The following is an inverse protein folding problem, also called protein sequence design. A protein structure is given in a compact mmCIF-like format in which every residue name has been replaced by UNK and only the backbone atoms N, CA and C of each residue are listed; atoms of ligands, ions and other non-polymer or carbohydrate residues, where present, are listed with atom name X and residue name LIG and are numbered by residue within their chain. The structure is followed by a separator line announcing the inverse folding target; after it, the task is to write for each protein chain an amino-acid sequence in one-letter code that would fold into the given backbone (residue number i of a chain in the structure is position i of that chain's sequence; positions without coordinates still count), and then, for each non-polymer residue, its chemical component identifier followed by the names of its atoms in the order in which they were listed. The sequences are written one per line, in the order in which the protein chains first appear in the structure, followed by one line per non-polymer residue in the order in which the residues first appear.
data_IF_652997702755
#
_entry.id   IF_652997702755
#
_cell.length_a   1.000
_cell.length_b   1.000
_cell.length_c   1.000
_cell.angle_alpha   90.00
_cell.angle_beta   90.00
_cell.angle_gamma   90.00
#
_symmetry.space_group_name_H-M   'P 1'
#
loop_
_entity.id
_entity.type
_entity.pdbx_description
1 polymer ?
#
# COMPACT_ATOMS: atom_id res chain seq x y z
N UNK A 1 -1.89 23.56 -12.79
CA UNK A 1 -1.05 22.59 -13.47
C UNK A 1 0.26 23.04 -12.97
N UNK A 2 0.40 24.28 -12.88
CA UNK A 2 2.24 24.85 -12.41
C UNK A 2 2.53 24.33 -11.29
N UNK A 3 1.66 24.16 -9.91
CA UNK A 3 1.45 23.89 -8.74
C UNK A 3 1.23 22.58 -8.35
N UNK A 4 1.14 21.57 -9.19
CA UNK A 4 0.99 20.06 -9.33
C UNK A 4 2.82 19.47 -9.30
N UNK A 5 2.90 20.06 -10.79
CA UNK A 5 4.29 19.88 -11.39
C UNK A 5 5.56 20.16 -10.39
N UNK A 6 5.28 21.14 -9.71
CA UNK A 6 5.90 21.65 -8.14
C UNK A 6 6.00 20.63 -7.20
N UNK A 7 5.11 20.16 -6.81
CA UNK A 7 4.90 19.36 -5.71
C UNK A 7 5.67 17.84 -6.37
N UNK A 8 4.96 17.05 -7.57
CA UNK A 8 5.37 15.94 -7.46
C UNK A 8 6.79 16.00 -8.19
N UNK A 9 7.56 17.19 -8.34
CA UNK A 9 9.02 16.76 -8.67
C UNK A 9 9.82 17.20 -7.52
N UNK A 10 9.12 17.63 -6.41
CA UNK A 10 9.66 18.18 -4.85
C UNK A 10 9.91 16.42 -4.30
N UNK A 11 8.81 15.69 -4.97
CA UNK A 11 8.69 14.40 -3.73
C UNK A 11 9.13 13.49 -4.39
N UNK A 12 9.54 13.44 -5.98
CA UNK A 12 10.27 12.76 -6.57
C UNK A 12 12.14 12.86 -6.35
N UNK A 13 12.54 13.82 -5.61
CA UNK A 13 13.85 14.28 -5.10
C UNK A 13 13.54 14.18 -3.70
N UNK A 14 12.96 13.94 -2.97
CA UNK A 14 12.67 13.47 -1.68
C UNK A 14 13.03 11.98 -1.31
N UNK A 15 11.96 10.92 -2.02
CA UNK A 15 11.87 9.95 -2.31
C UNK A 15 12.65 9.34 -2.86
N UNK A 16 14.14 9.58 -3.91
CA UNK A 16 14.62 9.47 -4.45
C UNK A 16 16.08 8.80 -3.91
N UNK A 17 15.95 9.59 -2.60
CA UNK A 17 17.46 9.82 -1.75
C UNK A 17 17.52 8.77 -0.73
N UNK A 18 18.02 7.68 -1.23
CA UNK A 18 18.09 6.62 -0.15
C UNK A 18 19.05 7.11 0.94
N UNK A 19 18.43 6.90 2.11
CA UNK A 19 19.37 7.40 3.51
C UNK A 19 18.53 8.41 4.06
N UNK A 20 18.26 8.92 3.58
CA UNK A 20 17.21 10.03 4.22
C UNK A 20 16.29 10.30 5.16
N UNK A 21 16.18 10.34 6.19
CA UNK A 21 15.08 10.60 7.21
C UNK A 21 14.05 11.15 6.70
N UNK A 22 12.87 10.86 5.81
CA UNK A 22 11.95 11.98 5.31
C UNK A 22 10.46 12.08 5.62
N UNK A 23 10.48 10.97 6.86
CA UNK A 23 9.78 11.30 7.97
C UNK A 23 9.89 12.56 8.95
N UNK A 24 11.13 12.39 9.26
CA UNK A 24 11.51 13.45 10.01
C UNK A 24 11.93 15.03 9.53
N UNK A 25 12.41 14.88 7.76
CA UNK A 25 12.21 15.94 7.12
C UNK A 25 11.22 16.63 7.33
N UNK A 26 9.79 15.95 7.06
CA UNK A 26 8.08 16.35 6.71
C UNK A 26 7.27 16.40 7.96
N UNK A 27 7.67 16.15 8.95
CA UNK A 27 6.67 16.14 10.22
C UNK A 27 6.31 16.77 10.64
N UNK A 28 7.20 18.40 10.05
CA UNK A 28 6.26 19.67 10.64
C UNK A 28 5.49 20.05 9.59
N UNK A 29 5.38 19.25 8.20
CA UNK A 29 4.34 19.35 7.32
C UNK A 29 3.56 18.61 7.58
N UNK A 30 3.07 17.50 8.41
CA UNK A 30 2.72 15.98 8.21
C UNK A 30 1.03 16.16 8.30
N UNK A 31 0.61 17.52 8.87
CA UNK A 31 -0.73 18.22 8.96
C UNK A 31 -1.25 18.83 7.73
N UNK A 32 -0.44 19.80 6.91
CA UNK A 32 -0.37 20.58 6.25
C UNK A 32 -1.09 19.37 4.86
N UNK A 33 0.19 18.47 4.39
CA UNK A 33 -0.03 17.72 3.91
C UNK A 33 -1.12 16.43 3.88
N UNK A 34 -1.72 16.01 5.38
CA UNK A 34 -2.68 15.37 5.45
C UNK A 34 -3.94 15.91 4.95
N UNK A 35 -4.44 17.32 5.28
CA UNK A 35 -5.18 18.30 4.32
C UNK A 35 -5.77 18.24 3.30
N UNK A 36 -4.65 18.06 2.52
CA UNK A 36 -4.48 17.79 0.79
C UNK A 36 -5.05 16.53 0.38
N UNK A 37 -5.03 15.49 1.58
CA UNK A 37 -6.34 14.13 1.24
C UNK A 37 -7.68 13.91 0.95
N UNK A 38 -7.91 15.57 1.31
CA UNK A 38 -9.16 16.09 1.31
C UNK A 38 -10.08 17.26 -0.13
N UNK A 39 -8.18 17.33 -1.00
CA UNK A 39 -8.32 18.18 -1.98
C UNK A 39 -9.35 17.47 -2.96
N UNK A 40 -10.46 19.05 -3.51
CA UNK A 40 -11.03 18.24 -4.69
C UNK A 40 -10.24 17.65 -5.52
N UNK A 41 -9.08 18.18 -6.35
CA UNK A 41 -8.35 17.79 -7.37
C UNK A 41 -7.71 16.37 -6.73
N UNK A 42 -8.31 15.77 -7.67
CA UNK A 42 -7.79 14.19 -7.33
C UNK A 42 -6.00 13.71 -7.27
N UNK A 43 -5.48 14.28 -8.78
CA UNK A 43 -4.22 14.63 -8.81
C UNK A 43 -3.15 14.69 -7.43
N UNK A 44 -4.13 15.68 -6.72
CA UNK A 44 -3.76 16.27 -5.43
C UNK A 44 -3.55 15.31 -4.41
N UNK A 45 -4.88 15.06 -4.15
CA UNK A 45 -5.25 13.90 -3.11
C UNK A 45 -4.20 12.49 -3.50
N UNK A 46 -4.07 11.92 -4.54
CA UNK A 46 -3.21 10.76 -5.05
C UNK A 46 -1.69 11.00 -4.79
N UNK A 47 -1.22 12.00 -5.20
CA UNK A 47 -0.19 12.25 -4.95
C UNK A 47 0.29 12.66 -3.36
N UNK A 48 -1.09 13.12 -2.62
CA UNK A 48 -0.39 13.28 -0.94
C UNK A 48 -0.66 11.80 -0.51
N UNK A 49 -1.30 10.52 -1.00
CA UNK A 49 -1.26 9.65 -0.49
C UNK A 49 0.19 9.08 -0.78
N UNK A 50 0.67 9.24 -2.12
CA UNK A 50 2.24 8.79 -2.19
C UNK A 50 2.95 9.38 -1.38
N UNK A 51 2.77 10.66 -1.07
CA UNK A 51 4.27 10.99 -0.15
C UNK A 51 4.02 10.45 1.25
N UNK A 52 3.01 10.70 1.80
CA UNK A 52 2.71 10.44 3.63
C UNK A 52 3.01 8.79 3.28
N UNK A 53 2.61 8.17 1.82
CA UNK A 53 3.00 6.73 2.21
C UNK A 53 4.30 6.05 2.02
N UNK A 54 4.98 7.12 1.45
CA UNK A 54 5.97 6.47 0.98
C UNK A 54 7.22 7.15 1.51
N UNK A 55 6.75 8.23 3.27
CA UNK A 55 8.13 8.43 3.99
C UNK A 55 9.00 7.06 4.77
N UNK A 56 10.46 7.91 5.05
CA UNK A 56 11.22 6.76 5.61
C UNK A 56 11.53 7.24 6.60
N UNK A 57 12.06 6.98 7.38
CA UNK A 57 11.72 4.90 7.69
C UNK A 57 10.53 4.61 7.83
N UNK A 58 9.42 5.06 8.25
CA UNK A 58 8.29 4.49 8.87
C UNK A 58 7.29 5.95 8.03
N UNK A 59 6.32 5.50 7.69
CA UNK A 59 4.91 6.09 7.57
C UNK A 59 3.85 6.83 8.89
N UNK A 60 3.92 7.97 9.25
CA UNK A 60 3.92 8.66 10.44
C UNK A 60 2.26 8.38 11.26
N UNK A 61 2.53 8.23 12.37
CA UNK A 61 1.01 7.63 12.97
C UNK A 61 -0.26 8.42 12.78
N UNK A 62 -0.33 9.50 12.16
CA UNK A 62 -0.96 10.71 12.00
C UNK A 62 -1.75 10.04 10.50
N UNK A 63 -0.48 10.10 9.73
CA UNK A 63 -0.90 9.77 8.42
C UNK A 63 -1.35 8.11 8.10
N UNK A 64 -0.86 7.16 9.16
CA UNK A 64 -1.92 5.61 8.89
C UNK A 64 -3.48 6.14 9.55
N UNK A 65 -3.66 7.02 10.89
CA UNK A 65 -5.40 7.39 10.65
C UNK A 65 -6.25 7.91 10.00
N UNK A 66 -5.37 8.24 9.15
CA UNK A 66 -5.64 9.29 7.96
C UNK A 66 -5.82 7.67 7.00
N UNK A 67 -5.78 7.01 6.50
CA UNK A 67 -5.60 6.08 5.49
C UNK A 67 -6.67 5.10 6.31
N UNK A 68 -6.45 4.89 7.31
CA UNK A 68 -7.24 4.01 7.94
C UNK A 68 -8.90 4.48 7.92
N UNK A 69 -9.16 5.57 8.18
CA UNK A 69 -10.26 6.36 7.96
C UNK A 69 -10.99 6.24 6.65
N UNK A 70 -10.16 6.83 5.59
CA UNK A 70 -10.37 6.55 4.06
C UNK A 70 -9.59 5.73 2.70
N UNK A 71 -9.68 3.99 3.99
CA UNK A 71 -9.57 3.39 3.12
C UNK A 71 -10.55 2.59 2.30
N UNK A 72 -12.01 2.96 2.58
CA UNK A 72 -12.87 2.44 1.78
C UNK A 72 -13.57 3.54 1.18
N UNK A 73 -13.12 4.83 0.93
CA UNK A 73 -13.63 6.12 0.42
C UNK A 73 -13.57 5.40 -0.93
N UNK A 74 -15.12 6.13 -1.16
CA UNK A 74 -15.64 5.52 -3.09
C UNK A 74 -14.90 6.48 -3.99
N UNK A 75 -14.56 7.75 -3.52
CA UNK A 75 -14.00 8.55 -4.43
C UNK A 75 -12.47 8.66 -4.70
N UNK A 76 -11.68 7.50 -3.49
CA UNK A 76 -10.57 7.15 -4.04
C UNK A 76 -10.43 6.35 -5.48
N UNK A 77 -9.88 6.62 -6.46
CA UNK A 77 -9.61 5.97 -7.73
C UNK A 77 -8.27 4.54 -7.02
N UNK A 78 -8.81 3.92 -8.07
CA UNK A 78 -8.41 2.44 -8.03
C UNK A 78 -6.82 2.22 -7.17
N UNK A 79 -5.93 3.37 -7.97
CA UNK A 79 -4.58 3.66 -7.86
C UNK A 79 -4.42 4.55 -6.69
N UNK A 80 -5.06 4.99 -5.81
CA UNK A 80 -5.09 5.95 -4.55
C UNK A 80 -5.90 4.70 -3.57
N UNK A 81 -6.72 4.34 -3.70
CA UNK A 81 -7.11 2.86 -2.93
C UNK A 81 -5.57 1.76 -2.30
N UNK A 82 -5.08 1.51 -3.45
CA UNK A 82 -4.14 0.60 -3.71
C UNK A 82 -2.88 1.40 -2.66
N UNK A 83 -2.73 2.62 -2.77
CA UNK A 83 -1.71 3.13 -1.99
C UNK A 83 -1.88 3.33 -1.00
N UNK A 84 -2.76 3.65 -0.21
CA UNK A 84 -3.71 3.75 1.23
C UNK A 84 -3.42 2.58 1.68
N UNK A 85 -3.88 1.46 1.20
CA UNK A 85 -3.68 0.04 1.21
C UNK A 85 -2.05 -0.53 1.49
N UNK A 86 -1.37 -0.26 0.71
CA UNK A 86 -0.06 -0.56 0.90
C UNK A 86 1.01 0.34 1.92
N UNK A 87 0.56 1.43 2.35
CA UNK A 87 0.77 2.31 3.17
C UNK A 87 0.26 1.97 4.65
N UNK A 88 -0.33 1.42 4.79
CA UNK A 88 -1.38 0.37 5.81
C UNK A 88 -0.75 -0.69 6.05
N UNK A 89 -0.55 -1.70 5.12
CA UNK A 89 0.62 -3.02 4.85
C UNK A 89 1.76 -2.59 5.67
N UNK A 90 2.24 -1.71 5.11
CA UNK A 90 4.03 -1.16 5.58
C UNK A 90 4.16 -1.06 7.14
N UNK A 91 3.09 -0.70 7.67
CA UNK A 91 3.27 -0.69 8.97
C UNK A 91 3.11 -1.89 10.08
N UNK A 92 2.93 -2.95 9.51
CA UNK A 92 2.79 -4.20 10.17
C UNK A 92 1.80 -4.22 11.14
N UNK A 93 1.07 -3.79 11.37
CA UNK A 93 -0.12 -3.76 12.25
C UNK A 93 -1.15 -4.75 11.87
N UNK A 94 -1.72 -5.77 12.36
CA UNK A 94 -2.43 -6.80 12.33
C UNK A 94 -4.14 -6.20 11.97
N UNK A 95 -4.58 -5.48 12.98
CA UNK A 95 -5.58 -4.73 12.58
C UNK A 95 -5.87 -4.23 11.07
N UNK A 96 -4.90 -3.23 10.81
CA UNK A 96 -4.91 -2.99 9.24
C UNK A 96 -4.73 -3.92 8.21
N UNK A 97 -3.75 -5.14 8.65
CA UNK A 97 -3.63 -6.30 7.55
C UNK A 97 -5.02 -6.55 7.44
N UNK A 98 -5.98 -7.11 8.53
CA UNK A 98 -7.06 -7.25 8.17
C UNK A 98 -7.83 -6.70 7.11
N UNK A 99 -8.21 -5.57 8.05
CA UNK A 99 -9.19 -4.46 6.96
C UNK A 99 -8.49 -3.88 5.49
N UNK A 100 -7.53 -4.23 5.57
CA UNK A 100 -6.70 -3.93 3.77
C UNK A 100 -7.36 -5.57 3.11
N UNK A 101 -7.09 -6.32 4.02
CA UNK A 101 -8.22 -7.62 3.21
C UNK A 101 -9.17 -7.88 2.83
N UNK A 102 -9.90 -6.97 3.87
CA UNK A 102 -11.60 -7.14 3.64
C UNK A 102 -11.75 -6.25 2.29
N UNK A 103 -11.05 -5.22 2.37
CA UNK A 103 -11.49 -4.24 1.57
C UNK A 103 -11.29 -4.69 0.54
N UNK A 104 -10.13 -5.40 0.02
CA UNK A 104 -9.58 -6.06 -1.28
C UNK A 104 -10.31 -6.86 -1.89
N UNK A 105 -11.42 -7.48 -0.73
CA UNK A 105 -12.43 -8.20 -0.88
C UNK A 105 -13.35 -7.52 -1.61
N UNK A 106 -13.69 -6.46 -1.09
CA UNK A 106 -14.81 -5.82 -1.76
C UNK A 106 -14.79 -4.62 -2.88
N UNK A 107 -13.30 -4.63 -3.08
CA UNK A 107 -13.13 -3.40 -4.40
C UNK A 107 -11.99 -4.73 -4.83
N UNK A 108 -12.55 -5.71 -5.81
CA UNK A 108 -11.85 -6.67 -6.95
C UNK A 108 -10.43 -6.36 -7.57
N UNK A 109 -10.57 -4.59 -7.98
CA UNK A 109 -9.73 -4.43 -9.25
C UNK A 109 -8.82 -4.11 -8.41
N UNK A 110 -8.34 -3.86 -6.70
CA UNK A 110 -7.31 -3.84 -6.20
C UNK A 110 -6.63 -5.08 -5.66
N UNK A 111 -7.09 -5.64 -6.04
CA UNK A 111 -6.98 -7.28 -5.38
C UNK A 111 -5.48 -7.70 -5.37
N UNK A 112 -5.37 -7.73 -6.64
CA UNK A 112 -3.86 -8.47 -7.76
C UNK A 112 -2.56 -6.93 -6.89
N UNK A 113 -2.53 -5.89 -6.65
CA UNK A 113 -1.92 -5.14 -5.78
C UNK A 113 -2.03 -5.64 -4.20
N UNK A 114 -3.09 -5.73 -3.66
CA UNK A 114 -2.59 -5.69 -2.43
C UNK A 114 -1.67 -7.54 -2.34
N UNK A 115 -2.27 -8.30 -2.94
CA UNK A 115 -1.53 -9.64 -3.01
C UNK A 115 0.26 -9.48 -3.40
N UNK A 116 0.37 -8.74 -4.35
CA UNK A 116 2.14 -7.97 -4.24
C UNK A 116 2.39 -7.53 -3.13
N UNK A 117 1.96 -6.81 -2.64
CA UNK A 117 2.65 -5.75 -1.46
C UNK A 117 2.23 -6.96 -0.53
N UNK A 118 1.89 -8.01 0.20
CA UNK A 118 1.91 -8.84 0.93
C UNK A 118 3.31 -9.58 0.78
N UNK A 119 3.49 -9.79 -0.40
CA UNK A 119 4.82 -10.55 -0.62
C UNK A 119 6.05 -9.72 -0.32
N UNK A 120 5.69 -8.54 -1.24
CA UNK A 120 6.98 -6.96 -1.54
C UNK A 120 7.37 -6.61 0.64
N UNK A 121 6.21 -6.87 1.31
CA UNK A 121 6.16 -6.31 2.52
C UNK A 121 6.54 -7.67 3.56
N UNK A 122 6.62 -8.90 3.09
CA UNK A 122 6.77 -9.20 3.73
C UNK A 122 5.80 -10.12 4.78
N UNK A 123 4.43 -10.08 4.66
CA UNK A 123 3.31 -10.01 5.56
C UNK A 123 3.32 -11.71 5.65
N UNK A 124 3.15 -12.49 6.46
CA UNK A 124 3.10 -13.90 6.94
C UNK A 124 1.69 -14.38 7.87
N UNK A 125 1.45 -13.07 7.99
CA UNK A 125 -0.45 -13.38 9.05
C UNK A 125 -1.19 -14.85 8.23
N UNK A 126 -1.74 -15.59 8.78
CA UNK A 126 -2.65 -16.60 8.42
C UNK A 126 -3.72 -16.00 7.33
N UNK A 127 -4.12 -15.03 8.06
CA UNK A 127 -4.87 -14.34 7.09
C UNK A 127 -4.40 -13.87 5.50
N UNK A 128 -3.78 -13.54 5.53
CA UNK A 128 -2.35 -12.82 4.77
C UNK A 128 -2.14 -14.23 3.62
N UNK A 129 -1.88 -15.27 4.01
CA UNK A 129 -1.25 -16.51 3.18
C UNK A 129 -2.83 -17.24 3.06
N UNK A 130 -4.12 -16.98 3.24
CA UNK A 130 -4.80 -17.66 2.90
C UNK A 130 -5.49 -16.98 1.99
N UNK A 131 -5.50 -15.19 1.97
CA UNK A 131 -6.11 -14.29 0.50
C UNK A 131 -4.70 -14.84 -0.34
N UNK A 132 -3.48 -14.82 0.01
CA UNK A 132 -2.98 -15.39 -1.72
C UNK A 132 -2.80 -16.50 -2.33
N UNK A 133 -3.54 -17.43 -1.05
CA UNK A 133 -3.76 -18.94 -1.94
C UNK A 133 -5.10 -19.22 -2.52
N UNK A 134 -5.92 -18.36 -1.82
CA UNK A 134 -7.36 -18.00 -2.92
C UNK A 134 -6.91 -17.57 -4.02
N UNK A 135 -6.13 -16.70 -4.86
CA UNK A 135 -5.57 -16.31 -5.41
C UNK A 135 -5.72 -17.02 -7.08
N UNK A 136 -4.86 -18.47 -6.28
CA UNK A 136 -4.46 -18.94 -7.64
C UNK A 136 -5.43 -20.03 -8.30
N UNK A 137 -6.79 -20.03 -8.01
CA UNK A 137 -7.53 -20.04 -8.42
C UNK A 137 -8.40 -19.05 -9.55
N UNK A 138 -7.89 -18.35 -9.33
CA UNK A 138 -8.40 -17.11 -10.44
C UNK A 138 -6.99 -16.65 -11.16
N UNK A 139 -7.53 -17.01 -12.67
CA UNK A 139 -6.32 -16.69 -13.73
C UNK A 139 -5.87 -15.10 -13.82
N UNK A 140 -6.63 -14.21 -13.08
CA UNK A 140 -6.09 -12.84 -13.40
C UNK A 140 -5.16 -12.78 -12.33
N UNK A 141 -5.90 -13.22 -11.16
CA UNK A 141 -4.48 -13.03 -9.91
C UNK A 141 -3.59 -13.90 -9.27
N UNK A 142 -3.37 -15.07 -10.46
CA UNK A 142 -2.52 -16.59 -10.16
C UNK A 142 -1.16 -16.00 -10.46
N UNK A 143 -0.63 -14.68 -11.28
CA UNK A 143 0.97 -13.92 -11.55
C UNK A 143 1.24 -13.11 -10.40
N UNK A 144 -0.24 -12.60 -9.66
CA UNK A 144 0.28 -11.53 -8.37
C UNK A 144 0.37 -12.63 -7.45
N UNK A 145 -0.17 -13.71 -7.08
CA UNK A 145 0.39 -14.55 -6.16
C UNK A 145 1.71 -15.59 -6.36
N UNK A 146 1.86 -15.85 -7.39
CA UNK A 146 3.58 -16.25 -7.85
C UNK A 146 4.26 -14.88 -7.30
N UNK A 147 4.07 -14.43 -7.65
CA UNK A 147 5.21 -13.32 -7.39
C UNK A 147 5.45 -13.01 -6.04
N UNK A 148 3.97 -12.58 -5.15
CA UNK A 148 3.79 -12.54 -3.76
C UNK A 148 4.69 -13.58 -3.02
N UNK A 149 4.55 -14.91 -3.57
CA UNK A 149 5.11 -15.95 -2.83
C UNK A 149 7.08 -15.71 -2.85
N UNK A 150 6.95 -15.99 -4.38
CA UNK A 150 8.63 -14.91 -4.15
C UNK A 150 9.39 -14.37 -3.88
N UNK A 151 8.72 -13.59 -2.95
CA UNK A 151 9.05 -12.88 -2.31
C UNK A 151 8.62 -12.74 -0.27
N UNK A 152 8.31 -14.11 -0.64
CA UNK A 152 8.11 -14.50 1.03
C UNK A 152 9.32 -15.08 1.51
N UNK A 153 9.52 -15.30 2.88
CA UNK A 153 10.54 -16.52 3.42
C UNK A 153 10.60 -18.03 3.19
N UNK A 154 11.46 -18.23 2.76
CA UNK A 154 11.88 -19.89 2.44
C UNK A 154 10.90 -20.73 2.66
N UNK A 155 10.92 -20.54 4.12
CA UNK A 155 9.76 -21.66 4.75
C UNK A 155 8.85 -21.66 4.68
N UNK A 156 7.93 -20.08 4.73
CA UNK A 156 6.81 -19.95 4.04
C UNK A 156 6.65 -20.35 2.86
N UNK A 157 7.06 -19.95 1.73
CA UNK A 157 7.14 -20.26 0.27
C UNK A 157 6.98 -22.33 0.42
N UNK A 158 7.58 -22.92 1.05
CA UNK A 158 7.50 -24.43 1.07
C UNK A 158 5.78 -24.59 1.12
N UNK A 159 5.32 -24.07 1.83
CA UNK A 159 3.93 -24.11 1.96
C UNK A 159 2.90 -24.51 0.99
N UNK A 160 3.48 -23.51 -0.20
CA UNK A 160 2.91 -23.22 -1.55
C UNK A 160 3.77 -24.23 -2.46
N UNK A 161 4.00 -25.23 -2.16
CA UNK A 161 4.94 -25.77 -3.36
C UNK A 161 4.02 -26.79 -4.04
N UNK A 162 2.53 -26.96 -3.67
CA UNK A 162 1.52 -27.85 -4.45
C UNK A 162 0.86 -26.88 -5.49
N UNK A 163 0.93 -24.99 -4.89
CA UNK A 163 0.26 -24.69 -5.76
C UNK A 163 1.08 -24.03 -6.88
N UNK A 164 2.38 -24.81 -7.27
CA UNK A 164 2.92 -24.24 -8.37
C UNK A 164 2.65 -24.55 -9.36
N UNK A 165 1.73 -25.69 -9.32
CA UNK A 165 1.67 -26.93 -10.72
C UNK A 165 0.00 -26.64 -11.19
N UNK A 166 -0.79 -25.76 -10.40
CA UNK A 166 -2.01 -25.46 -10.63
C UNK A 166 -2.47 -24.20 -11.57
#
# INVERSE_FOLDING_TARGET
MKRAIGVSLFLGIVLARRGMDTAKLLDGYVDDLAALLNDPDGGLRNGTVFVLGNLFPTTPPKALTYFEAHLTDKANSDQAAAGVADALLRSGNAAFIAEVLKFAEQRPQIKGSVIQRLGVNHITTDEALKFIHSAFVDPKLRQAAIEAIGDLPGDVRKGFAQDWHM
#
